data_IF_838817780114
#
_entry.id   IF_838817780114
#
_cell.length_a   1.000
_cell.length_b   1.000
_cell.length_c   1.000
_cell.angle_alpha   90.00
_cell.angle_beta   90.00
_cell.angle_gamma   90.00
#
_symmetry.space_group_name_H-M   'P 1'
#
loop_
_entity.id
_entity.type
_entity.pdbx_description
1 polymer ?
#
# COMPACT_ATOMS: atom_id res chain seq x y z
N UNK A 1 -9.11 -40.55 -1.42
CA UNK A 1 -7.69 -39.83 -0.96
C UNK A 1 -8.36 -37.83 -1.12
N UNK A 2 -8.71 -37.16 0.11
CA UNK A 2 -8.99 -35.95 0.25
C UNK A 2 -8.84 -35.57 1.62
N UNK A 3 -7.23 -35.12 1.09
CA UNK A 3 -6.80 -34.09 2.17
C UNK A 3 -7.03 -32.88 1.48
N UNK A 4 -7.74 -31.73 2.38
CA UNK A 4 -7.34 -30.23 2.11
C UNK A 4 -8.65 -29.44 1.94
N UNK A 5 -9.56 -30.09 2.90
CA UNK A 5 -10.89 -29.15 3.52
C UNK A 5 -11.26 -28.39 4.41
N UNK A 6 -10.40 -29.19 5.49
CA UNK A 6 -10.86 -28.76 7.47
C UNK A 6 -9.46 -28.46 7.92
N UNK A 7 -9.24 -26.87 7.15
CA UNK A 7 -8.28 -25.90 8.90
C UNK A 7 -9.66 -24.57 8.37
N UNK A 8 -10.80 -25.12 9.20
CA UNK A 8 -11.11 -23.94 9.75
C UNK A 8 -10.71 -22.60 9.81
N UNK A 9 -11.58 -21.56 9.88
CA UNK A 9 -10.59 -19.98 10.36
C UNK A 9 -10.03 -19.95 11.60
N UNK A 10 -10.86 -20.60 12.56
CA UNK A 10 -9.98 -21.01 13.69
C UNK A 10 -7.99 -21.26 14.23
N UNK A 11 -8.11 -22.77 12.65
CA UNK A 11 -7.24 -23.30 12.11
C UNK A 11 -6.07 -22.39 11.81
N UNK A 12 -6.45 -21.60 11.13
CA UNK A 12 -5.74 -20.33 10.18
C UNK A 12 -5.44 -19.43 10.95
N UNK A 13 -6.28 -19.33 11.65
CA UNK A 13 -5.83 -17.86 12.83
C UNK A 13 -4.03 -18.70 13.83
N UNK A 14 -4.73 -19.66 14.21
CA UNK A 14 -3.75 -20.61 15.30
C UNK A 14 -1.94 -20.49 14.40
N UNK A 15 -2.23 -21.01 12.98
CA UNK A 15 -1.27 -20.76 12.75
C UNK A 15 -0.60 -19.83 12.19
N UNK A 16 -1.08 -18.85 11.98
CA UNK A 16 -0.34 -17.52 12.08
C UNK A 16 -0.14 -16.84 12.88
N UNK A 17 -1.02 -16.93 14.36
CA UNK A 17 -0.33 -16.51 15.14
C UNK A 17 0.73 -17.43 16.15
N UNK A 18 0.83 -18.38 15.68
CA UNK A 18 2.29 -19.40 15.89
C UNK A 18 3.61 -19.27 14.97
N UNK A 19 3.41 -18.69 13.83
CA UNK A 19 4.62 -18.13 12.77
C UNK A 19 4.73 -17.26 13.48
N UNK A 20 3.84 -16.08 13.12
CA UNK A 20 4.33 -14.94 13.99
C UNK A 20 5.24 -14.65 15.52
N UNK A 21 4.60 -15.37 16.37
CA UNK A 21 5.07 -15.83 17.08
C UNK A 21 7.20 -16.41 17.01
N UNK A 22 6.65 -17.34 16.46
CA UNK A 22 8.17 -17.94 16.02
C UNK A 22 8.89 -17.27 15.31
N UNK A 23 8.66 -16.08 14.78
CA UNK A 23 9.51 -15.27 13.88
C UNK A 23 9.80 -14.25 15.05
N UNK A 24 9.01 -13.29 16.05
CA UNK A 24 9.27 -12.71 16.64
C UNK A 24 10.34 -13.83 18.00
N UNK A 25 10.31 -14.77 18.28
CA UNK A 25 11.14 -15.46 18.78
C UNK A 25 12.45 -15.67 18.24
N UNK A 26 12.96 -16.38 17.09
CA UNK A 26 13.44 -16.01 15.78
C UNK A 26 14.85 -15.37 15.70
N UNK A 27 14.04 -13.80 16.81
CA UNK A 27 15.20 -12.65 16.56
C UNK A 27 16.16 -13.12 17.21
N UNK A 28 15.94 -13.47 18.70
CA UNK A 28 17.03 -13.93 19.49
C UNK A 28 17.47 -14.75 19.74
N UNK A 29 16.81 -16.14 19.59
CA UNK A 29 16.98 -17.44 19.61
C UNK A 29 16.80 -18.08 18.54
N UNK A 30 18.08 -18.56 17.63
CA UNK A 30 17.81 -19.40 16.46
C UNK A 30 17.27 -20.51 16.42
N UNK A 31 16.75 -21.08 15.62
CA UNK A 31 15.87 -22.27 14.95
C UNK A 31 14.35 -22.40 15.85
N UNK A 32 13.89 -21.21 15.78
CA UNK A 32 12.40 -21.29 16.53
C UNK A 32 11.10 -21.04 15.44
N UNK A 33 11.84 -21.07 13.91
CA UNK A 33 10.57 -20.70 13.22
C UNK A 33 10.71 -21.95 12.14
N UNK A 34 9.53 -22.75 11.51
CA UNK A 34 9.52 -23.94 10.98
C UNK A 34 10.65 -25.23 11.04
N UNK A 35 10.47 -25.32 12.28
CA UNK A 35 11.73 -26.31 12.95
C UNK A 35 10.81 -27.73 13.05
N UNK A 36 9.27 -27.39 12.41
CA UNK A 36 8.72 -29.32 12.93
C UNK A 36 9.48 -30.00 12.12
N UNK A 37 9.74 -30.40 10.94
CA UNK A 37 10.15 -30.83 10.16
C UNK A 37 11.79 -31.11 10.01
N UNK A 38 12.61 -30.27 11.41
CA UNK A 38 13.92 -29.86 11.33
C UNK A 38 14.44 -31.46 12.40
N UNK A 39 15.35 -32.02 11.83
CA UNK A 39 16.13 -32.71 12.78
C UNK A 39 16.73 -32.65 14.18
N UNK A 40 16.93 -31.10 13.99
CA UNK A 40 17.87 -30.55 15.05
C UNK A 40 16.68 -30.26 16.42
N UNK A 41 15.53 -30.16 16.09
CA UNK A 41 14.10 -29.66 17.05
C UNK A 41 14.43 -27.57 17.07
N UNK A 42 13.41 -27.35 18.13
CA UNK A 42 13.46 -26.21 18.35
C UNK A 42 14.77 -25.77 19.32
N UNK A 43 15.41 -24.54 19.39
CA UNK A 43 16.21 -24.25 20.15
C UNK A 43 15.24 -24.34 21.65
N UNK A 44 16.18 -24.72 22.73
CA UNK A 44 15.52 -24.99 24.43
C UNK A 44 16.67 -24.55 25.14
N UNK A 45 16.34 -23.45 26.06
CA UNK A 45 17.10 -22.87 26.94
C UNK A 45 17.64 -24.13 28.07
N UNK A 46 19.01 -24.62 28.29
CA UNK A 46 19.72 -25.39 29.19
C UNK A 46 19.74 -24.90 30.58
N UNK A 47 19.73 -23.89 30.90
CA UNK A 47 19.81 -23.05 32.19
C UNK A 47 18.68 -22.12 32.75
N UNK A 48 18.70 -22.13 34.29
CA UNK A 48 17.44 -21.28 34.55
C UNK A 48 17.07 -20.02 34.30
N UNK A 49 18.36 -19.47 33.92
CA UNK A 49 18.54 -18.14 33.84
C UNK A 49 18.24 -17.86 31.91
N UNK A 50 18.61 -19.13 31.41
CA UNK A 50 18.05 -18.82 30.05
C UNK A 50 16.81 -18.98 29.75
N UNK A 51 16.00 -19.75 30.72
CA UNK A 51 14.66 -20.28 30.51
C UNK A 51 13.76 -19.08 31.06
N UNK A 52 14.52 -18.36 32.20
CA UNK A 52 13.82 -16.59 32.43
C UNK A 52 13.51 -15.66 31.32
N UNK A 53 15.25 -15.63 30.72
CA UNK A 53 15.51 -15.06 29.59
C UNK A 53 13.96 -15.64 28.33
N UNK A 54 13.94 -16.44 27.94
CA UNK A 54 13.48 -17.09 26.92
C UNK A 54 11.94 -16.63 26.96
N UNK A 55 11.01 -16.67 28.67
CA UNK A 55 10.19 -16.49 28.57
C UNK A 55 9.43 -14.95 29.01
N UNK A 56 10.52 -14.14 29.31
CA UNK A 56 10.80 -12.67 29.22
C UNK A 56 10.60 -11.93 27.62
N UNK A 57 11.03 -12.90 26.51
CA UNK A 57 11.13 -12.21 25.53
C UNK A 57 10.08 -12.49 24.99
N UNK A 58 9.58 -14.02 24.81
CA UNK A 58 8.04 -14.75 24.50
C UNK A 58 6.91 -14.01 25.19
N UNK A 59 6.67 -13.34 26.57
CA UNK A 59 6.29 -12.48 27.06
C UNK A 59 5.74 -11.04 26.13
N UNK A 60 7.42 -10.32 25.99
CA UNK A 60 7.78 -9.04 25.03
C UNK A 60 6.82 -9.25 23.96
N UNK A 61 7.30 -10.79 23.20
CA UNK A 61 6.33 -10.82 21.97
C UNK A 61 5.19 -11.38 21.83
N UNK A 62 3.85 -11.13 22.97
CA UNK A 62 2.89 -11.47 23.23
C UNK A 62 2.04 -10.06 22.11
N UNK A 63 2.40 -8.36 23.16
CA UNK A 63 1.71 -7.63 22.38
C UNK A 63 2.19 -7.22 20.84
N UNK A 64 3.10 -7.63 20.89
CA UNK A 64 3.99 -7.54 19.38
C UNK A 64 3.43 -8.17 18.28
N UNK A 65 2.76 -9.50 18.90
CA UNK A 65 1.86 -10.24 17.80
C UNK A 65 0.24 -9.68 17.85
N UNK A 66 0.40 -9.18 18.95
CA UNK A 66 -1.31 -8.64 18.88
C UNK A 66 -1.35 -7.50 18.64
N UNK A 67 -0.57 -6.68 18.06
CA UNK A 67 -0.22 -5.35 17.34
C UNK A 67 -0.23 -5.93 15.93
N UNK A 68 0.87 -6.77 15.39
CA UNK A 68 1.15 -7.16 14.49
C UNK A 68 -0.20 -7.77 13.62
N UNK A 69 -0.76 -8.33 14.03
CA UNK A 69 -2.17 -9.70 13.67
C UNK A 69 -3.00 -8.60 12.70
N UNK A 70 -3.44 -7.93 13.15
CA UNK A 70 -4.50 -7.24 12.73
C UNK A 70 -4.02 -6.72 11.44
N UNK A 71 -2.47 -6.03 11.47
CA UNK A 71 -2.17 -5.78 10.05
C UNK A 71 -2.17 -6.83 9.18
N UNK A 72 -1.58 -8.03 9.80
CA UNK A 72 -1.33 -9.40 8.76
C UNK A 72 -2.07 -9.36 7.64
N UNK A 73 -4.10 -9.67 8.97
CA UNK A 73 -5.07 -10.18 8.21
C UNK A 73 -5.33 -8.31 7.09
N UNK A 74 -4.96 -7.60 7.49
CA UNK A 74 -5.57 -6.18 6.38
C UNK A 74 -4.33 -6.48 5.08
N UNK A 75 -3.23 -6.64 5.52
CA UNK A 75 -2.29 -6.73 4.34
C UNK A 75 -2.60 -8.15 3.80
N UNK A 76 -3.21 -8.82 3.95
CA UNK A 76 -4.12 -10.45 3.23
C UNK A 76 -5.26 -9.82 2.76
N UNK A 77 -5.75 -9.03 3.56
CA UNK A 77 -7.27 -8.55 2.61
C UNK A 77 -6.52 -7.49 1.27
N UNK A 78 -5.75 -6.88 0.96
CA UNK A 78 -4.98 -5.84 0.67
C UNK A 78 -4.63 -6.58 -0.58
N UNK A 79 -3.94 -7.90 -0.44
CA UNK A 79 -3.60 -8.84 -1.41
C UNK A 79 -4.06 -9.53 -2.11
N UNK A 80 -5.43 -9.54 -1.39
CA UNK A 80 -6.60 -10.69 -1.85
C UNK A 80 -7.64 -9.50 -3.08
N UNK A 81 -7.40 -8.59 -2.84
CA UNK A 81 -8.32 -7.31 -3.39
C UNK A 81 -6.82 -7.07 -4.68
N UNK A 82 -5.96 -6.70 -4.80
CA UNK A 82 -4.62 -6.16 -5.94
C UNK A 82 -4.37 -7.71 -6.50
N UNK A 83 -4.45 -8.93 -6.20
CA UNK A 83 -4.22 -10.16 -6.99
C UNK A 83 -5.64 -10.29 -8.07
N UNK A 84 -6.51 -9.56 -7.97
CA UNK A 84 -7.90 -9.81 -9.01
C UNK A 84 -7.65 -8.71 -9.93
N UNK A 85 -7.53 -7.63 -9.37
CA UNK A 85 -6.94 -6.44 -10.45
C UNK A 85 -5.58 -6.79 -10.95
N UNK A 86 -5.07 -7.52 -10.29
CA UNK A 86 -3.07 -7.95 -11.29
C UNK A 86 -3.33 -9.01 -12.11
N UNK A 87 -4.11 -9.26 -12.13
CA UNK A 87 -4.54 -11.03 -12.93
C UNK A 87 -4.90 -9.98 -14.17
N UNK A 88 -5.71 -9.23 -14.58
CA UNK A 88 -6.31 -8.31 -15.78
C UNK A 88 -4.75 -7.54 -16.52
N UNK A 89 -3.94 -6.71 -15.12
CA UNK A 89 -3.24 -5.88 -15.75
C UNK A 89 -1.92 -6.90 -16.04
N UNK A 90 -1.31 -7.76 -15.47
CA UNK A 90 -0.55 -8.81 -15.55
C UNK A 90 -0.76 -9.54 -17.46
N UNK A 91 -2.08 -9.69 -18.01
CA UNK A 91 -3.20 -10.14 -19.40
C UNK A 91 -2.56 -9.22 -20.15
N UNK A 92 -2.86 -8.21 -19.97
CA UNK A 92 -2.63 -6.96 -20.60
C UNK A 92 -1.71 -5.86 -21.04
N UNK A 93 -0.53 -6.44 -20.25
CA UNK A 93 0.82 -5.94 -20.11
C UNK A 93 0.66 -4.28 -20.41
N UNK A 94 1.98 -3.94 -20.08
CA UNK A 94 2.13 -2.45 -20.15
C UNK A 94 1.29 -1.86 -21.49
N UNK A 95 1.61 -2.34 -22.37
CA UNK A 95 0.57 -1.87 -24.02
C UNK A 95 -1.04 -2.20 -23.53
N UNK A 96 -1.39 -2.98 -23.08
CA UNK A 96 -2.96 -3.40 -23.06
C UNK A 96 -3.32 -2.19 -21.71
N UNK A 97 -2.90 -1.93 -20.92
CA UNK A 97 -2.42 -0.70 -19.68
C UNK A 97 -2.92 0.41 -20.38
N UNK A 98 -1.68 1.06 -21.01
CA UNK A 98 -1.62 2.00 -21.41
C UNK A 98 -2.96 2.71 -22.60
N UNK A 99 -3.61 1.07 -23.61
CA UNK A 99 -4.32 1.55 -24.85
C UNK A 99 -5.63 1.25 -23.89
N UNK A 100 -6.29 0.58 -22.99
CA UNK A 100 -7.22 0.59 -21.94
C UNK A 100 -7.34 1.87 -21.13
N UNK A 101 -6.78 2.27 -20.88
CA UNK A 101 -6.36 4.18 -20.52
C UNK A 101 -6.74 4.72 -21.31
N UNK A 102 -6.68 4.74 -22.06
CA UNK A 102 -6.33 5.96 -23.29
C UNK A 102 -7.95 5.63 -23.78
N UNK A 103 -8.74 4.13 -23.63
CA UNK A 103 -10.17 4.18 -24.68
C UNK A 103 -11.01 4.56 -23.43
N UNK A 104 -10.76 4.24 -21.81
CA UNK A 104 -12.03 4.35 -20.89
C UNK A 104 -11.86 6.19 -20.71
N UNK A 105 -10.40 6.95 -20.76
CA UNK A 105 -10.24 8.06 -20.39
C UNK A 105 -10.68 8.86 -21.12
N UNK A 106 -10.36 8.47 -22.83
CA UNK A 106 -10.49 8.83 -23.98
C UNK A 106 -11.93 9.06 -24.10
N UNK A 107 -12.74 7.89 -23.94
CA UNK A 107 -14.65 7.91 -23.92
C UNK A 107 -14.85 8.67 -22.78
N UNK A 108 -14.21 8.53 -21.88
CA UNK A 108 -14.66 9.77 -20.47
C UNK A 108 -14.47 11.39 -21.31
N UNK A 109 -13.80 11.43 -21.71
CA UNK A 109 -12.93 12.88 -22.35
C UNK A 109 -14.20 13.06 -23.33
N UNK A 110 -14.36 12.18 -24.37
CA UNK A 110 -15.78 12.29 -25.36
C UNK A 110 -16.84 12.58 -24.95
N UNK A 111 -17.21 11.73 -23.72
CA UNK A 111 -18.24 11.78 -23.13
C UNK A 111 -19.10 13.43 -22.41
N UNK A 112 -18.04 13.87 -21.91
CA UNK A 112 -17.35 15.41 -21.43
C UNK A 112 -17.90 16.39 -22.33
N UNK A 113 -16.96 15.92 -23.49
CA UNK A 113 -16.94 17.22 -24.52
C UNK A 113 -18.62 17.27 -25.32
N UNK A 114 -19.11 16.02 -25.72
CA UNK A 114 -20.10 15.64 -26.80
C UNK A 114 -21.61 15.68 -25.92
N UNK A 115 -21.65 15.26 -24.08
CA UNK A 115 -22.45 15.21 -23.57
C UNK A 115 -22.88 16.35 -22.74
N UNK A 116 -21.52 16.81 -21.87
CA UNK A 116 -21.95 17.46 -20.89
C UNK A 116 -21.14 19.16 -21.15
N UNK A 117 -21.16 18.95 -22.65
CA UNK A 117 -20.45 20.26 -22.80
C UNK A 117 -19.13 21.30 -22.01
N UNK A 118 -18.85 20.62 -21.52
CA UNK A 118 -17.23 21.01 -20.45
C UNK A 118 -16.69 22.21 -21.37
N UNK A 119 -16.65 23.47 -20.79
CA UNK A 119 -15.27 24.51 -21.05
C UNK A 119 -14.14 24.07 -20.98
N UNK A 120 -13.39 24.49 -22.26
CA UNK A 120 -12.30 23.89 -22.77
C UNK A 120 -11.46 23.64 -21.59
N UNK A 121 -10.84 24.14 -20.32
CA UNK A 121 -10.78 23.62 -19.17
C UNK A 121 -10.90 22.21 -18.44
N UNK A 122 -12.14 22.02 -18.76
CA UNK A 122 -12.31 20.47 -18.39
C UNK A 122 -12.18 18.93 -19.32
N UNK A 123 -11.48 20.09 -20.42
CA UNK A 123 -10.74 18.99 -21.43
C UNK A 123 -9.27 18.62 -21.30
N UNK A 124 -8.88 20.14 -20.90
CA UNK A 124 -7.57 20.06 -20.63
C UNK A 124 -7.15 19.25 -18.87
N UNK A 125 -8.55 19.09 -18.11
CA UNK A 125 -8.16 18.58 -16.43
C UNK A 125 -7.68 17.43 -17.12
N UNK A 126 -9.00 16.49 -17.78
CA UNK A 126 -8.72 15.35 -18.25
C UNK A 126 -7.86 14.37 -19.27
N UNK A 127 -7.30 15.72 -20.17
CA UNK A 127 -5.98 14.67 -20.29
C UNK A 127 -5.01 15.24 -19.47
N UNK A 128 -4.45 16.21 -18.99
CA UNK A 128 -3.66 15.70 -17.40
C UNK A 128 -3.63 14.84 -17.03
N UNK A 129 -4.96 14.91 -16.06
CA UNK A 129 -4.91 13.43 -15.83
C UNK A 129 -4.72 12.05 -16.44
N UNK A 130 -5.19 12.26 -16.97
CA UNK A 130 -5.10 10.50 -17.80
C UNK A 130 -3.79 9.98 -17.67
N UNK A 131 -2.92 11.66 -18.65
CA UNK A 131 -1.62 11.30 -18.67
C UNK A 131 -0.62 11.10 -17.55
N UNK A 132 -0.93 11.64 -16.59
CA UNK A 132 -0.46 11.28 -14.76
C UNK A 132 -1.10 9.52 -14.64
N UNK A 133 -2.49 9.63 -14.72
CA UNK A 133 -2.67 8.03 -14.13
C UNK A 133 -1.89 6.84 -15.09
N UNK A 134 -2.02 7.61 -16.38
CA UNK A 134 -1.00 6.48 -17.40
C UNK A 134 0.39 5.96 -17.16
N UNK A 135 0.62 7.15 -17.20
CA UNK A 135 2.92 7.34 -16.67
C UNK A 135 2.62 6.66 -15.66
N UNK A 136 2.15 7.03 -14.54
CA UNK A 136 2.53 6.25 -12.93
C UNK A 136 1.90 4.51 -12.91
N UNK A 137 0.84 4.35 -13.84
CA UNK A 137 0.50 2.67 -13.98
C UNK A 137 1.51 2.17 -14.58
N UNK A 138 2.17 2.82 -15.72
CA UNK A 138 2.94 2.16 -16.42
C UNK A 138 4.09 2.05 -15.59
N UNK A 139 5.01 2.75 -14.88
CA UNK A 139 6.44 2.57 -14.30
C UNK A 139 5.71 1.91 -12.89
N UNK A 140 4.59 1.96 -12.12
CA UNK A 140 4.24 0.56 -11.31
C UNK A 140 4.28 -0.89 -11.86
N UNK A 141 3.46 -1.54 -13.09
CA UNK A 141 4.00 -2.39 -13.86
C UNK A 141 5.22 -2.73 -14.14
N UNK A 142 6.50 -1.75 -14.95
CA UNK A 142 7.58 -1.85 -15.27
C UNK A 142 8.53 -2.19 -14.27
N UNK A 143 8.36 -1.60 -12.93
CA UNK A 143 9.29 -1.52 -12.16
C UNK A 143 8.73 -3.07 -11.27
N UNK A 144 7.67 -3.56 -11.10
CA UNK A 144 7.12 -4.62 -10.81
C UNK A 144 7.58 -5.73 -11.64
N UNK A 145 7.59 -5.29 -12.70
CA UNK A 145 8.91 -6.54 -13.71
C UNK A 145 10.27 -7.17 -13.41
N UNK A 146 10.75 -5.83 -13.03
CA UNK A 146 12.11 -5.98 -12.19
C UNK A 146 12.27 -6.93 -11.29
N UNK A 147 11.35 -7.51 -10.97
CA UNK A 147 11.29 -8.62 -9.46
C UNK A 147 11.92 -7.90 -8.66
N UNK A 148 11.47 -8.75 -7.19
CA UNK A 148 12.31 -8.38 -5.92
C UNK A 148 11.29 -7.52 -5.12
N UNK A 149 11.25 -7.82 -3.55
CA UNK A 149 10.32 -7.41 -2.23
C UNK A 149 10.52 -6.13 -2.48
N UNK A 150 11.68 -5.38 -2.68
CA UNK A 150 11.93 -4.16 -2.02
C UNK A 150 11.99 -3.30 -3.57
N UNK A 151 12.03 -3.29 -4.32
CA UNK A 151 11.40 -2.38 -5.68
C UNK A 151 10.25 -2.49 -5.90
N UNK A 152 9.47 -3.64 -5.78
CA UNK A 152 7.69 -3.63 -5.47
C UNK A 152 7.38 -2.74 -4.33
N UNK A 153 7.98 -3.11 -2.86
CA UNK A 153 7.00 -2.22 -1.58
C UNK A 153 7.41 -0.51 -1.72
N UNK A 154 9.22 -0.29 -2.23
CA UNK A 154 9.86 1.22 -2.51
C UNK A 154 9.60 1.59 -3.76
N UNK A 155 9.29 1.27 -4.89
CA UNK A 155 8.90 1.70 -6.23
C UNK A 155 7.56 1.74 -6.93
N UNK A 156 7.12 0.37 -6.84
CA UNK A 156 6.17 0.12 -7.69
C UNK A 156 4.64 0.58 -6.79
N UNK A 157 4.50 -0.04 -5.59
CA UNK A 157 3.29 0.63 -4.35
C UNK A 157 3.40 2.06 -4.78
N UNK A 158 3.97 2.72 -4.56
CA UNK A 158 4.20 4.22 -4.75
C UNK A 158 4.09 5.06 -5.79
N UNK A 159 3.82 4.42 -6.88
CA UNK A 159 3.69 4.78 -8.15
C UNK A 159 2.38 4.17 -8.32
N UNK A 160 1.98 3.43 -8.26
CA UNK A 160 0.27 2.38 -8.05
C UNK A 160 -0.31 3.39 -7.31
N UNK A 161 -0.06 3.79 -6.27
CA UNK A 161 -0.70 4.75 -5.49
C UNK A 161 -1.35 6.08 -6.07
N UNK A 162 -0.14 6.85 -6.39
CA UNK A 162 0.27 7.87 -7.31
C UNK A 162 -0.91 7.93 -8.79
N UNK A 163 -0.84 6.76 -9.11
CA UNK A 163 -1.95 6.31 -10.47
C UNK A 163 -3.16 6.45 -10.06
N UNK A 164 -3.99 6.20 -9.06
CA UNK A 164 -4.91 6.60 -8.14
C UNK A 164 -6.00 7.63 -7.47
N UNK A 165 -4.35 8.51 -7.05
CA UNK A 165 -4.96 9.34 -6.05
C UNK A 165 -4.61 11.05 -6.69
N UNK A 166 -3.37 10.54 -7.87
CA UNK A 166 -3.06 11.75 -8.35
C UNK A 166 -3.50 12.69 -9.63
N UNK A 167 -4.57 11.78 -10.13
CA UNK A 167 -5.29 12.19 -11.47
C UNK A 167 -6.47 13.28 -10.99
N UNK A 168 -7.61 12.86 -10.05
CA UNK A 168 -8.00 13.92 -9.90
C UNK A 168 -7.53 15.36 -9.14
N UNK A 169 -6.60 15.00 -8.55
CA UNK A 169 -5.73 16.92 -7.96
C UNK A 169 -5.41 17.39 -9.19
N UNK A 170 -4.56 16.45 -10.09
CA UNK A 170 -4.36 17.48 -11.22
C UNK A 170 -5.61 17.60 -12.34
N UNK A 171 -6.83 17.33 -12.85
CA UNK A 171 -7.62 17.54 -13.02
C UNK A 171 -8.68 19.00 -12.42
N UNK A 172 -8.36 19.23 -11.13
CA UNK A 172 -8.75 20.53 -9.95
C UNK A 172 -7.75 21.31 -10.68
N UNK A 173 -6.60 21.35 -10.70
CA UNK A 173 -6.11 22.41 -11.48
C UNK A 173 -6.35 23.00 -12.55
N UNK A 174 -7.33 22.73 -13.75
CA UNK A 174 -7.27 22.87 -14.82
C UNK A 174 -9.30 22.93 -15.12
N UNK A 175 -10.05 22.50 -13.78
CA UNK A 175 -11.50 22.27 -13.96
C UNK A 175 -11.82 23.38 -12.61
N UNK A 176 -12.29 24.34 -12.47
CA UNK A 176 -13.19 24.75 -11.19
C UNK A 176 -14.08 24.23 -11.08
N UNK A 177 -15.07 23.22 -11.47
CA UNK A 177 -15.70 22.61 -11.50
C UNK A 177 -15.56 21.18 -10.36
N UNK A 178 -14.21 20.94 -11.08
CA UNK A 178 -13.57 19.74 -10.10
C UNK A 178 -12.78 19.96 -9.09
N UNK A 179 -12.39 21.29 -9.25
CA UNK A 179 -11.13 21.93 -7.76
C UNK A 179 -12.58 22.11 -7.04
N UNK A 180 -14.13 22.70 -6.78
CA UNK A 180 -14.80 23.07 -5.74
C UNK A 180 -15.53 21.34 -4.96
N UNK A 181 -15.21 20.68 -5.79
CA UNK A 181 -15.75 19.03 -5.42
C UNK A 181 -14.45 18.32 -4.72
N UNK A 182 -13.01 18.59 -4.95
CA UNK A 182 -11.67 17.82 -4.66
C UNK A 182 -11.33 18.75 -3.62
N UNK A 183 -11.24 20.22 -3.46
CA UNK A 183 -10.35 21.10 -3.03
C UNK A 183 -10.68 20.75 -1.28
N UNK A 184 -12.29 21.44 -0.97
CA UNK A 184 -12.87 21.22 0.21
C UNK A 184 -12.66 19.90 0.60
N UNK A 185 -12.78 18.59 0.68
CA UNK A 185 -12.35 17.22 0.71
C UNK A 185 -11.29 17.45 1.39
N UNK A 186 -10.25 17.64 0.16
CA UNK A 186 -8.94 17.82 0.03
C UNK A 186 -8.34 18.83 1.46
N UNK A 187 -8.77 19.92 1.49
CA UNK A 187 -8.37 20.78 2.43
C UNK A 187 -8.73 20.55 4.09
N UNK A 188 -9.56 20.05 4.60
CA UNK A 188 -9.86 19.37 5.65
C UNK A 188 -8.74 18.09 6.10
N UNK A 189 -8.55 17.49 4.94
CA UNK A 189 -7.90 16.28 5.42
C UNK A 189 -6.10 16.79 5.57
N UNK A 190 -5.94 17.73 4.51
CA UNK A 190 -4.54 18.43 4.55
C UNK A 190 -4.40 19.23 5.73
N UNK A 191 -5.45 19.58 6.17
CA UNK A 191 -5.37 20.71 7.68
C UNK A 191 -5.27 19.64 9.13
N UNK A 192 -5.82 18.12 8.98
CA UNK A 192 -5.70 17.14 10.06
C UNK A 192 -4.34 16.89 9.79
N UNK A 193 -4.18 16.05 8.71
CA UNK A 193 -2.79 15.79 8.88
C UNK A 193 -1.55 16.56 9.24
N UNK A 194 -1.56 17.88 8.43
CA UNK A 194 -0.95 19.02 9.53
C UNK A 194 -0.80 19.00 10.68
N UNK A 195 -1.82 18.85 11.42
CA UNK A 195 -2.01 19.66 12.58
C UNK A 195 -2.09 18.16 13.50
N UNK A 196 -2.33 17.29 12.77
CA UNK A 196 -2.65 15.61 14.11
C UNK A 196 -0.92 14.87 13.39
N UNK A 197 -0.46 15.12 12.63
CA UNK A 197 0.57 14.25 12.13
C UNK A 197 2.37 15.16 12.14
N UNK A 198 1.82 15.97 11.22
CA UNK A 198 3.59 16.79 10.81
C UNK A 198 3.76 18.07 11.94
N UNK A 199 2.78 18.22 12.69
CA UNK A 199 3.23 19.09 13.83
C UNK A 199 4.14 18.77 15.08
N UNK A 200 3.22 17.50 15.68
CA UNK A 200 4.25 16.68 16.50
C UNK A 200 5.55 16.24 16.08
N UNK A 201 5.62 16.03 14.75
CA UNK A 201 6.75 15.79 14.16
C UNK A 201 7.74 16.72 13.79
N UNK A 202 7.38 17.94 13.99
CA UNK A 202 8.08 18.90 13.98
C UNK A 202 8.52 19.59 12.01
N UNK A 203 7.54 18.78 11.29
CA UNK A 203 7.82 18.95 10.11
C UNK A 203 5.99 20.47 9.68
N UNK A 204 5.85 20.32 10.56
CA UNK A 204 4.52 21.40 9.81
C UNK A 204 4.31 22.79 9.70
N UNK A 205 5.48 22.85 10.65
CA UNK A 205 6.16 24.65 10.39
C UNK A 205 6.88 25.09 9.25
N UNK A 206 7.84 23.56 8.76
CA UNK A 206 8.60 23.85 7.23
C UNK A 206 7.75 23.45 6.23
N UNK A 207 6.57 22.64 6.27
CA UNK A 207 5.24 22.62 5.36
C UNK A 207 5.02 23.59 4.90
N UNK A 208 4.19 24.53 6.19
CA UNK A 208 3.52 26.03 6.24
C UNK A 208 4.27 26.72 5.50
N UNK A 209 5.79 27.14 6.07
CA UNK A 209 6.47 28.30 5.30
C UNK A 209 7.00 28.02 4.04
N UNK A 210 7.37 26.73 3.29
CA UNK A 210 7.89 26.67 2.36
C UNK A 210 6.90 25.98 1.01
N UNK A 211 5.82 25.82 1.37
CA UNK A 211 4.24 25.14 0.40
C UNK A 211 3.32 25.90 0.31
N UNK A 212 2.80 26.69 -0.57
CA UNK A 212 1.92 27.66 -1.12
C UNK A 212 0.73 26.44 -1.39
N UNK A 213 -0.45 26.67 -0.97
CA UNK A 213 -1.27 25.32 -1.34
C UNK A 213 -1.99 25.28 -2.75
N UNK A 214 -1.68 26.40 -3.40
CA UNK A 214 -2.57 26.84 -4.77
C UNK A 214 -1.67 25.81 -5.74
N UNK A 215 -1.89 26.07 -7.01
CA UNK A 215 -1.56 25.40 -8.34
C UNK A 215 -0.86 23.90 -8.26
N UNK A 216 0.40 23.91 -9.18
CA UNK A 216 0.89 22.51 -9.08
C UNK A 216 1.72 22.45 -7.68
N UNK A 217 2.03 23.52 -6.65
CA UNK A 217 2.48 23.05 -5.48
C UNK A 217 1.44 21.94 -4.78
N UNK A 218 0.17 21.80 -4.87
CA UNK A 218 -0.63 21.25 -4.06
C UNK A 218 -0.55 19.60 -4.52
N UNK A 219 -0.69 19.39 -6.29
CA UNK A 219 -0.50 18.04 -6.53
C UNK A 219 1.02 17.86 -6.17
N UNK A 220 1.95 18.72 -6.31
CA UNK A 220 3.60 17.63 -5.39
C UNK A 220 2.82 17.36 -4.33
N UNK A 221 2.28 18.35 -3.43
CA UNK A 221 2.38 17.55 -1.61
C UNK A 221 1.25 16.23 -1.80
N UNK A 222 0.14 16.07 -2.86
CA UNK A 222 -0.51 15.22 -2.55
C UNK A 222 0.78 13.72 -3.61
N UNK A 223 1.72 14.28 -4.36
CA UNK A 223 2.60 13.13 -4.66
C UNK A 223 3.35 12.44 -3.73
N UNK A 224 3.70 13.64 -3.05
CA UNK A 224 4.60 13.32 -1.70
C UNK A 224 3.87 12.63 -0.66
N UNK A 225 2.59 12.86 -0.69
CA UNK A 225 1.76 11.77 0.30
C UNK A 225 1.53 10.52 -0.17
N UNK A 226 1.59 10.20 -1.48
CA UNK A 226 0.94 8.92 -2.49
C UNK A 226 2.47 8.08 -2.40
N UNK A 227 3.42 8.56 -1.64
CA UNK A 227 4.60 7.70 -1.37
C UNK A 227 4.77 7.08 -0.33
N UNK A 228 4.54 7.32 1.23
CA UNK A 228 4.55 6.96 2.01
C UNK A 228 3.23 6.12 2.40
N UNK A 229 2.18 6.08 1.77
CA UNK A 229 1.17 5.77 1.66
C UNK A 229 1.37 4.09 0.80
N UNK A 230 2.01 4.37 -0.28
CA UNK A 230 2.62 3.24 -0.96
C UNK A 230 3.39 2.12 -0.49
N UNK A 231 4.84 3.00 0.21
CA UNK A 231 5.00 2.08 1.42
C UNK A 231 4.49 1.85 2.71
N UNK A 232 3.52 2.40 2.92
CA UNK A 232 2.64 1.03 3.52
C UNK A 232 2.25 0.08 3.67
N UNK A 233 1.10 0.09 2.29
CA UNK A 233 0.24 -0.97 1.52
C UNK A 233 1.53 -1.91 1.11
N UNK A 234 2.82 -1.71 0.35
CA UNK A 234 3.98 -2.47 0.07
C UNK A 234 4.10 -3.41 1.66
N UNK A 235 4.55 -2.52 2.30
CA UNK A 235 4.89 -3.25 3.71
C UNK A 235 4.07 -4.21 4.35
N UNK A 236 2.70 -4.01 4.37
CA UNK A 236 1.26 -4.79 4.92
C UNK A 236 0.88 -6.06 4.12
N UNK A 237 1.05 -5.94 2.24
CA UNK A 237 0.89 -6.85 1.62
C UNK A 237 2.53 -7.08 1.85
N UNK A 238 3.63 -7.10 2.27
CA UNK A 238 4.81 -8.14 2.11
C UNK A 238 4.64 -8.60 3.40
N UNK A 239 4.37 -7.80 4.89
CA UNK A 239 3.87 -9.03 6.07
C UNK A 239 3.28 -9.82 5.72
N UNK A 240 1.78 -10.50 5.22
CA UNK A 240 1.22 -11.15 5.32
C UNK A 240 1.77 -12.11 3.97
N UNK A 241 2.62 -11.92 2.92
CA UNK A 241 3.48 -12.51 2.52
C UNK A 241 4.62 -13.73 3.48
N UNK A 242 4.97 -12.96 4.88
CA UNK A 242 5.52 -13.52 5.43
C UNK A 242 5.18 -14.41 6.23
N UNK A 243 4.26 -14.34 6.59
CA UNK A 243 2.89 -15.50 7.72
C UNK A 243 2.17 -16.50 6.79
N UNK A 244 1.68 -15.74 5.81
CA UNK A 244 1.10 -16.97 4.75
C UNK A 244 1.57 -16.84 3.68
N UNK A 245 2.92 -17.28 3.09
CA UNK A 245 3.59 -17.33 1.82
C UNK A 245 2.68 -18.79 1.14
N UNK A 246 2.55 -18.12 -0.13
CA UNK A 246 2.28 -18.97 -1.00
C UNK A 246 2.72 -19.84 -2.37
#
# INVERSE_FOLDING_TARGET
>A
MSAGSEQGIVGGIRIDIKRLHETWMALVYPRQRATDESVLGKWTPDSQLGLALYRLWSAVGLPVVALTYPLVLLGAFLRFQTRRVDSTATRLGVVGVVVLSVLVWGGLIALARYQLALATGGIVAVAAASLVATVSAALAVLTRRAGGRAVTVFVSYPFGVTAIFLPPVVAALFSPAVADAVIPLSDSLARWLLFTVMDPLGAGEFLRANFEREGAAHAIIWFAISVPLGWLLGILVTLADLVRPT
#
